data_IF_241544652529
#
_entry.id   IF_241544652529
#
_cell.length_a   1.000
_cell.length_b   1.000
_cell.length_c   1.000
_cell.angle_alpha   90.00
_cell.angle_beta   90.00
_cell.angle_gamma   90.00
#
_symmetry.space_group_name_H-M   'P 1'
#
loop_
_entity.id
_entity.type
_entity.pdbx_description
1 polymer ?
#
# COMPACT_ATOMS: atom_id res chain seq x y z
N UNK A 1 17.47 -21.92 9.09
CA UNK A 1 17.06 -22.65 9.60
C UNK A 1 17.32 -21.70 11.17
N UNK A 2 18.11 -21.31 11.23
CA UNK A 2 19.01 -20.61 12.44
C UNK A 2 18.11 -19.16 12.56
N UNK A 3 17.78 -18.15 11.38
CA UNK A 3 17.00 -17.27 11.66
C UNK A 3 15.67 -17.46 11.91
N UNK A 4 14.84 -17.75 11.57
CA UNK A 4 13.22 -18.52 11.76
C UNK A 4 13.63 -18.95 13.67
N UNK A 5 14.43 -19.84 14.22
CA UNK A 5 14.51 -19.97 15.51
C UNK A 5 14.58 -18.88 16.35
N UNK A 6 15.50 -17.73 15.61
CA UNK A 6 15.80 -16.61 16.29
C UNK A 6 14.28 -15.89 16.42
N UNK A 7 13.51 -15.90 15.18
CA UNK A 7 12.54 -14.65 14.99
C UNK A 7 11.13 -15.51 16.53
N UNK A 8 11.51 -17.25 16.78
CA UNK A 8 10.28 -17.44 17.44
C UNK A 8 11.12 -17.50 18.89
N UNK A 9 12.15 -17.20 19.35
CA UNK A 9 13.24 -16.98 20.46
C UNK A 9 12.68 -15.94 20.89
N UNK A 10 12.85 -14.66 19.45
CA UNK A 10 12.29 -13.40 20.41
C UNK A 10 11.20 -12.84 21.10
N UNK A 11 10.30 -13.62 20.89
CA UNK A 11 8.83 -13.63 21.49
C UNK A 11 9.11 -13.87 22.58
N UNK A 12 9.51 -15.08 22.92
CA UNK A 12 9.33 -15.90 24.46
C UNK A 12 11.23 -16.16 25.11
N UNK A 13 12.15 -16.14 24.85
CA UNK A 13 13.03 -16.36 25.10
C UNK A 13 13.95 -15.28 26.20
N UNK A 14 14.02 -15.46 27.42
CA UNK A 14 15.06 -14.25 28.09
C UNK A 14 16.25 -14.72 28.13
N UNK A 15 16.79 -15.77 27.22
CA UNK A 15 18.47 -16.09 27.46
C UNK A 15 18.80 -15.67 26.03
N UNK A 16 18.04 -15.17 24.91
CA UNK A 16 17.96 -14.68 24.03
C UNK A 16 18.36 -13.35 23.94
N UNK A 17 17.71 -12.24 25.12
CA UNK A 17 17.84 -11.22 25.47
C UNK A 17 19.36 -10.84 25.96
N UNK A 18 19.78 -11.99 27.04
CA UNK A 18 21.21 -12.43 27.65
C UNK A 18 22.55 -11.75 26.32
N UNK A 19 22.33 -12.59 25.31
CA UNK A 19 23.61 -12.61 24.21
C UNK A 19 23.13 -11.46 23.30
N UNK A 20 21.85 -10.97 23.01
CA UNK A 20 21.61 -9.51 22.17
C UNK A 20 22.11 -8.57 23.17
N UNK A 21 22.63 -8.43 24.52
CA UNK A 21 22.90 -7.43 25.46
C UNK A 21 24.53 -7.11 25.40
N UNK A 22 25.17 -8.38 25.01
CA UNK A 22 26.29 -8.59 24.39
C UNK A 22 26.93 -8.46 23.10
N UNK A 23 25.87 -8.81 22.32
CA UNK A 23 26.49 -8.44 21.20
C UNK A 23 26.40 -6.49 20.30
N UNK A 24 27.28 -6.71 19.20
CA UNK A 24 27.30 -5.15 18.65
C UNK A 24 26.10 -5.40 17.91
N UNK A 25 25.54 -3.88 17.99
CA UNK A 25 24.16 -3.24 17.61
C UNK A 25 24.05 -3.88 16.05
N UNK A 26 24.80 -3.81 15.25
CA UNK A 26 24.86 -4.05 13.67
C UNK A 26 24.08 -5.64 13.76
N UNK A 27 24.22 -6.50 14.89
CA UNK A 27 23.57 -7.34 14.43
C UNK A 27 22.17 -7.67 14.71
N UNK A 28 21.90 -6.91 15.58
CA UNK A 28 20.13 -6.13 16.15
C UNK A 28 19.09 -5.31 14.38
N UNK A 29 20.39 -4.53 13.68
CA UNK A 29 19.74 -3.97 12.50
C UNK A 29 20.30 -5.54 11.18
N UNK A 30 21.16 -5.96 11.25
CA UNK A 30 20.39 -7.40 10.41
C UNK A 30 19.52 -8.05 10.40
N UNK A 31 19.34 -8.38 11.77
CA UNK A 31 18.25 -9.28 12.19
C UNK A 31 16.99 -8.59 11.59
N UNK A 32 16.86 -7.24 12.08
CA UNK A 32 15.54 -6.37 11.86
C UNK A 32 15.27 -6.18 10.20
N UNK A 33 16.47 -6.28 9.48
CA UNK A 33 16.47 -5.52 8.16
C UNK A 33 15.75 -7.16 7.90
N UNK A 34 16.12 -8.34 7.86
CA UNK A 34 16.25 -9.77 7.37
C UNK A 34 14.45 -9.77 8.02
N UNK A 35 13.84 -9.61 8.95
CA UNK A 35 12.40 -9.83 9.57
C UNK A 35 11.69 -8.69 8.67
N UNK A 36 11.96 -7.59 8.64
CA UNK A 36 11.21 -6.90 7.95
C UNK A 36 11.17 -7.73 6.36
N UNK A 37 11.96 -7.48 5.47
CA UNK A 37 11.91 -8.51 4.61
C UNK A 37 11.35 -9.47 4.28
N UNK A 38 11.12 -10.12 5.06
CA UNK A 38 9.95 -11.36 5.37
C UNK A 38 8.90 -11.01 5.33
N UNK A 39 8.70 -9.98 6.33
CA UNK A 39 7.01 -9.32 6.85
C UNK A 39 6.75 -8.77 5.37
N UNK A 40 7.55 -7.86 4.61
CA UNK A 40 7.32 -7.26 3.62
C UNK A 40 6.84 -7.99 2.44
N UNK A 41 7.30 -9.52 2.02
CA UNK A 41 7.46 -10.25 0.83
C UNK A 41 6.36 -11.14 1.07
N UNK A 42 5.99 -11.29 2.50
CA UNK A 42 4.34 -12.23 3.39
C UNK A 42 3.27 -11.02 3.16
N UNK A 43 3.52 -9.67 3.02
CA UNK A 43 2.41 -8.71 2.70
C UNK A 43 2.55 -8.45 1.17
N UNK A 44 3.28 -8.51 0.64
CA UNK A 44 3.27 -8.24 -0.95
C UNK A 44 2.28 -9.64 -1.40
N UNK A 45 2.47 -10.48 -1.09
CA UNK A 45 2.12 -11.78 -1.66
C UNK A 45 0.94 -12.06 -1.22
N UNK A 46 0.28 -11.67 0.02
CA UNK A 46 -1.29 -11.29 0.45
C UNK A 46 -2.14 -10.75 -0.29
N UNK A 47 -1.50 -9.35 -0.42
CA UNK A 47 -2.34 -8.06 -1.45
C UNK A 47 -2.21 -8.50 -2.12
N UNK A 48 -1.22 -9.31 -3.17
CA UNK A 48 -1.17 -8.98 -4.31
C UNK A 48 -2.81 -10.34 -4.45
N UNK A 49 -2.30 -11.59 -4.48
CA UNK A 49 -3.70 -12.09 -3.68
C UNK A 49 -4.94 -12.07 -3.63
N UNK A 50 -5.07 -11.22 -2.73
CA UNK A 50 -6.53 -10.76 -2.62
C UNK A 50 -7.11 -9.52 -3.52
N UNK A 51 -5.93 -8.63 -3.61
CA UNK A 51 -6.04 -7.49 -5.02
C UNK A 51 -6.32 -8.39 -6.50
N UNK A 52 -5.60 -9.10 -7.10
CA UNK A 52 -5.38 -9.19 -7.93
C UNK A 52 -7.35 -10.12 -8.74
N UNK A 53 -8.08 -10.63 -8.21
CA UNK A 53 -8.99 -10.89 -8.54
C UNK A 53 -10.32 -9.90 -8.46
N UNK A 54 -10.01 -8.99 -7.79
CA UNK A 54 -10.49 -7.04 -7.43
C UNK A 54 -10.61 -6.27 -8.91
N UNK A 55 -9.16 -6.57 -9.15
CA UNK A 55 -8.76 -5.98 -10.30
C UNK A 55 -9.66 -6.43 -11.10
N UNK A 56 -9.22 -8.25 -11.61
CA UNK A 56 -9.69 -8.64 -12.64
C UNK A 56 -11.00 -8.31 -13.07
N UNK A 57 -11.99 -8.44 -12.12
CA UNK A 57 -13.30 -8.14 -12.28
C UNK A 57 -13.38 -6.81 -12.41
N UNK A 58 -12.94 -6.14 -12.09
CA UNK A 58 -13.22 -4.37 -12.23
C UNK A 58 -12.38 -4.46 -13.47
N UNK A 59 -11.84 -4.90 -14.57
CA UNK A 59 -11.07 -4.55 -15.64
C UNK A 59 -12.12 -5.06 -16.60
N UNK A 60 -12.73 -6.21 -16.16
CA UNK A 60 -14.02 -7.51 -17.20
C UNK A 60 -15.34 -6.78 -17.21
N UNK A 61 -15.59 -5.65 -15.49
CA UNK A 61 -16.73 -4.64 -15.71
C UNK A 61 -16.40 -3.82 -16.54
N UNK A 62 -15.41 -2.91 -16.49
CA UNK A 62 -15.26 -2.08 -17.17
C UNK A 62 -15.19 -2.38 -19.00
N UNK A 63 -14.78 -3.47 -19.18
CA UNK A 63 -14.75 -3.78 -20.72
C UNK A 63 -16.30 -4.38 -21.01
N UNK A 64 -16.73 -4.89 -20.73
CA UNK A 64 -18.26 -4.97 -20.87
C UNK A 64 -19.25 -3.55 -21.03
N UNK A 65 -18.69 -2.41 -19.69
CA UNK A 65 -19.59 -1.12 -20.23
C UNK A 65 -19.38 -0.78 -20.85
N UNK A 66 -17.90 -0.48 -21.55
CA UNK A 66 -17.72 0.14 -22.64
C UNK A 66 -17.88 -0.31 -23.88
N UNK A 67 -17.81 -1.82 -23.90
CA UNK A 67 -18.17 -2.28 -25.02
C UNK A 67 -19.78 -2.74 -25.56
N UNK A 68 -20.65 -2.26 -24.47
CA UNK A 68 -21.79 -2.60 -24.57
C UNK A 68 -22.94 -1.25 -25.03
N UNK A 69 -21.74 0.18 -24.57
CA UNK A 69 -22.46 1.42 -24.84
C UNK A 69 -21.83 1.88 -25.93
N UNK A 70 -20.87 1.37 -26.95
CA UNK A 70 -20.18 1.98 -27.78
C UNK A 70 -21.13 1.46 -28.95
N UNK A 71 -21.99 2.34 -29.57
CA UNK A 71 -22.41 2.00 -30.51
C UNK A 71 -21.98 1.68 -31.67
N UNK A 72 -22.44 0.23 -32.59
CA UNK A 72 -21.88 -0.11 -33.79
C UNK A 72 -21.75 0.54 -34.92
N UNK A 73 -22.44 1.23 -35.21
CA UNK A 73 -22.56 2.60 -36.13
C UNK A 73 -21.92 3.56 -36.34
N UNK A 74 -21.06 4.08 -35.00
CA UNK A 74 -20.81 5.41 -35.17
C UNK A 74 -19.28 5.19 -35.44
N UNK A 75 -18.98 5.55 -36.28
CA UNK A 75 -17.82 6.22 -37.01
C UNK A 75 -17.43 7.80 -37.26
N UNK A 76 -16.44 7.83 -36.23
CA UNK A 76 -15.79 9.43 -36.14
C UNK A 76 -14.22 9.20 -38.02
N UNK A 77 -14.35 9.94 -37.88
CA UNK A 77 -13.23 9.94 -39.18
C UNK A 77 -12.54 11.21 -39.26
N UNK A 78 -11.34 10.90 -38.98
CA UNK A 78 -9.98 12.26 -39.04
C UNK A 78 -9.83 12.41 -39.82
N UNK A 79 -9.60 13.07 -40.53
CA UNK A 79 -9.13 13.71 -42.04
C UNK A 79 -8.48 15.01 -42.32
N UNK A 80 -7.12 15.09 -42.48
CA UNK A 80 -6.32 16.22 -42.50
C UNK A 80 -6.74 17.30 -41.51
N UNK A 81 -6.84 16.80 -40.07
CA UNK A 81 -6.68 17.57 -38.62
C UNK A 81 -8.48 17.86 -38.84
N UNK A 82 -9.46 17.43 -39.26
CA UNK A 82 -10.47 17.36 -39.28
C UNK A 82 -11.95 16.23 -38.88
N UNK A 83 -11.94 16.34 -38.13
CA UNK A 83 -13.21 15.42 -37.34
C UNK A 83 -14.54 15.54 -38.13
N UNK A 84 -14.88 14.53 -38.69
CA UNK A 84 -16.61 13.93 -39.47
C UNK A 84 -16.85 12.97 -38.32
N UNK A 85 -18.54 13.01 -38.67
CA UNK A 85 -19.52 11.76 -37.94
C UNK A 85 -20.32 11.26 -38.93
N UNK A 86 -20.65 10.08 -38.71
CA UNK A 86 -21.53 9.44 -39.38
C UNK A 86 -22.72 9.19 -39.19
N UNK A 87 -23.23 9.98 -38.22
CA UNK A 87 -24.38 10.26 -36.97
C UNK A 87 -25.00 11.30 -36.81
N UNK A 88 -25.98 11.58 -36.28
CA UNK A 88 -26.91 12.95 -36.23
C UNK A 88 -25.69 13.92 -35.03
N UNK A 89 -25.88 14.83 -35.44
CA UNK A 89 -25.10 15.82 -34.29
C UNK A 89 -25.72 16.60 -33.26
N UNK A 90 -25.76 17.36 -32.53
CA UNK A 90 -24.45 16.49 -31.37
C UNK A 90 -25.22 15.03 -31.03
N UNK A 91 -23.81 14.12 -31.18
CA UNK A 91 -24.11 12.85 -30.65
C UNK A 91 -23.59 12.80 -28.99
N UNK A 92 -24.33 12.39 -28.14
CA UNK A 92 -24.00 12.03 -26.84
C UNK A 92 -24.23 10.24 -26.31
N UNK A 93 -22.52 10.52 -25.92
CA UNK A 93 -22.77 9.04 -25.44
C UNK A 93 -22.53 9.43 -23.67
N UNK A 94 -24.26 8.80 -22.97
CA UNK A 94 -24.79 8.96 -21.72
C UNK A 94 -23.72 8.23 -20.68
N UNK A 95 -23.10 8.56 -19.58
CA UNK A 95 -23.13 8.03 -18.28
C UNK A 95 -24.64 7.15 -17.74
N UNK A 96 -23.94 6.44 -17.25
CA UNK A 96 -25.42 5.04 -16.87
C UNK A 96 -25.72 6.06 -15.37
N UNK A 97 -26.96 5.77 -14.93
CA UNK A 97 -27.87 6.32 -14.56
C UNK A 97 -27.19 6.08 -13.12
N UNK A 98 -26.53 5.47 -12.39
CA UNK A 98 -26.16 4.81 -11.41
C UNK A 98 -25.02 5.67 -10.82
N UNK A 99 -23.94 6.35 -11.77
CA UNK A 99 -22.73 6.72 -11.61
C UNK A 99 -23.31 8.23 -11.62
N UNK A 100 -24.64 8.62 -12.47
CA UNK A 100 -24.97 9.79 -12.01
C UNK A 100 -25.65 10.52 -10.84
N UNK A 101 -26.10 9.57 -10.55
CA UNK A 101 -26.90 9.28 -8.80
C UNK A 101 -25.68 9.31 -8.16
N UNK A 102 -24.54 8.58 -8.04
CA UNK A 102 -23.49 8.26 -7.04
C UNK A 102 -22.74 9.87 -7.32
N UNK A 103 -22.68 10.37 -8.18
CA UNK A 103 -22.27 12.02 -8.23
C UNK A 103 -22.93 13.11 -7.92
N UNK A 104 -24.10 12.87 -7.44
CA UNK A 104 -25.34 13.69 -7.06
C UNK A 104 -25.45 13.73 -5.40
N UNK A 105 -25.12 12.25 -4.82
CA UNK A 105 -25.42 11.57 -3.51
C UNK A 105 -23.89 11.92 -3.22
N UNK A 106 -22.99 12.23 -3.56
CA UNK A 106 -21.52 12.70 -2.95
C UNK A 106 -21.11 14.58 -2.83
N UNK A 107 -22.20 14.98 -3.52
CA UNK A 107 -22.42 16.40 -2.99
C UNK A 107 -21.84 16.79 -4.25
N UNK A 108 -21.60 16.52 -5.58
CA UNK A 108 -21.05 17.50 -6.66
C UNK A 108 -22.16 18.90 -7.45
N UNK A 109 -21.36 19.78 -7.53
CA UNK A 109 -22.45 20.86 -7.70
C UNK A 109 -23.07 20.92 -8.87
N UNK A 110 -22.22 20.20 -10.02
CA UNK A 110 -22.08 19.93 -11.42
C UNK A 110 -22.27 18.11 -11.84
N UNK A 111 -23.08 17.34 -11.45
CA UNK A 111 -22.64 15.82 -11.99
C UNK A 111 -22.99 16.21 -13.62
N UNK A 112 -21.86 14.84 -14.00
CA UNK A 112 -21.58 14.64 -15.65
C UNK A 112 -22.81 13.90 -15.86
N UNK A 113 -23.61 14.22 -16.98
CA UNK A 113 -24.29 13.54 -18.00
C UNK A 113 -23.96 12.63 -18.60
N UNK A 114 -23.13 13.37 -19.37
CA UNK A 114 -22.23 12.56 -20.37
C UNK A 114 -20.97 12.18 -20.88
N UNK A 115 -20.44 11.33 -21.15
CA UNK A 115 -19.05 10.48 -21.47
C UNK A 115 -18.50 11.17 -22.53
N UNK A 116 -18.72 11.61 -23.47
CA UNK A 116 -18.82 11.91 -24.73
C UNK A 116 -19.38 12.84 -25.72
N UNK A 117 -19.37 13.57 -25.68
CA UNK A 117 -20.67 14.24 -26.96
C UNK A 117 -19.24 14.08 -28.04
N UNK A 118 -19.63 14.36 -29.24
CA UNK A 118 -19.54 14.42 -30.59
C UNK A 118 -20.59 15.58 -30.99
N UNK A 119 -19.61 17.03 -31.21
CA UNK A 119 -20.48 18.20 -31.99
C UNK A 119 -19.47 19.05 -33.05
N UNK A 120 -18.94 18.33 -34.11
CA UNK A 120 -18.22 18.99 -34.64
C UNK A 120 -18.79 20.19 -35.90
N UNK A 121 -20.20 20.72 -35.63
CA UNK A 121 -20.55 21.74 -36.39
C UNK A 121 -20.56 22.82 -35.68
N UNK A 122 -20.44 22.61 -34.35
CA UNK A 122 -20.09 23.42 -33.35
C UNK A 122 -18.87 24.36 -32.89
N UNK A 123 -18.17 25.26 -33.04
CA UNK A 123 -17.29 26.24 -32.45
C UNK A 123 -16.81 25.68 -30.84
N UNK A 124 -16.10 25.49 -30.35
CA UNK A 124 -15.43 25.49 -29.13
C UNK A 124 -15.70 26.33 -28.08
N UNK A 125 -16.79 26.49 -27.02
CA UNK A 125 -16.91 27.70 -26.08
C UNK A 125 -17.01 26.85 -24.73
N UNK A 126 -16.30 27.59 -23.97
CA UNK A 126 -16.11 26.68 -22.68
C UNK A 126 -17.83 27.28 -21.61
N UNK A 127 -18.38 28.08 -22.25
CA UNK A 127 -20.25 28.05 -21.51
C UNK A 127 -20.41 26.76 -22.29
N UNK A 128 -20.62 26.00 -23.77
CA UNK A 128 -21.21 25.66 -23.80
C UNK A 128 -20.87 23.52 -23.46
N UNK A 129 -19.31 23.75 -23.11
CA UNK A 129 -18.95 22.59 -22.75
C UNK A 129 -19.42 22.20 -21.44
N UNK A 130 -19.51 23.35 -20.51
CA UNK A 130 -20.23 23.38 -19.06
C UNK A 130 -22.00 23.37 -19.47
N UNK A 131 -22.53 23.30 -20.29
CA UNK A 131 -23.73 23.16 -20.74
C UNK A 131 -23.98 21.39 -20.88
N UNK A 132 -22.87 20.67 -21.44
CA UNK A 132 -22.97 19.51 -22.17
C UNK A 132 -22.62 18.78 -21.09
N UNK A 133 -22.25 19.03 -19.91
CA UNK A 133 -21.90 18.14 -18.56
C UNK A 133 -20.86 16.82 -19.17
N UNK A 134 -20.08 17.32 -19.59
CA UNK A 134 -19.75 16.08 -20.12
C UNK A 134 -18.45 15.72 -20.06
N UNK A 135 -17.41 14.86 -19.55
CA UNK A 135 -16.01 14.22 -19.66
C UNK A 135 -15.51 15.16 -21.03
N UNK A 136 -15.60 14.85 -22.01
CA UNK A 136 -15.00 15.00 -23.48
C UNK A 136 -15.99 15.16 -24.17
N UNK A 137 -15.52 16.92 -24.92
CA UNK A 137 -15.99 17.04 -26.23
C UNK A 137 -15.26 16.79 -27.32
N UNK A 138 -15.66 16.41 -28.45
CA UNK A 138 -15.00 16.04 -29.25
C UNK A 138 -15.43 16.78 -30.50
N UNK A 139 -14.80 18.13 -30.80
CA UNK A 139 -15.26 19.12 -31.59
C UNK A 139 -14.69 18.90 -33.36
N UNK A 140 -14.54 19.72 -34.45
CA UNK A 140 -13.75 19.47 -36.03
C UNK A 140 -12.70 20.11 -35.17
N UNK A 141 -12.11 19.98 -34.57
CA UNK A 141 -10.63 20.75 -34.74
C UNK A 141 -9.92 20.29 -33.22
N UNK A 142 -10.59 19.86 -32.19
CA UNK A 142 -9.94 19.19 -31.49
C UNK A 142 -10.57 18.37 -30.13
N UNK A 143 -10.18 18.12 -29.34
CA UNK A 143 -11.01 17.60 -27.98
C UNK A 143 -10.84 18.50 -26.87
N UNK A 144 -11.76 19.23 -25.98
CA UNK A 144 -12.10 19.44 -25.37
C UNK A 144 -12.23 18.40 -24.29
N UNK A 145 -11.26 17.92 -22.92
CA UNK A 145 -11.34 17.53 -21.86
C UNK A 145 -11.84 18.33 -20.28
N UNK A 146 -12.64 17.50 -19.75
CA UNK A 146 -12.86 18.29 -18.12
C UNK A 146 -11.42 17.79 -17.92
N UNK A 147 -11.04 19.29 -16.86
CA UNK A 147 -10.00 19.51 -15.87
C UNK A 147 -10.50 19.62 -14.47
N UNK A 148 -9.51 19.11 -13.25
CA UNK A 148 -10.29 19.83 -11.78
C UNK A 148 -10.94 20.90 -11.81
N UNK A 149 -11.98 21.06 -11.06
CA UNK A 149 -12.92 22.28 -11.09
C UNK A 149 -13.24 23.24 -12.71
N UNK A 150 -13.91 22.88 -13.43
CA UNK A 150 -14.65 23.43 -13.98
C UNK A 150 -14.27 23.86 -15.66
N UNK A 151 -12.71 23.68 -15.53
CA UNK A 151 -12.17 24.30 -16.61
C UNK A 151 -12.01 23.14 -17.92
N UNK A 152 -12.25 23.47 -18.81
CA UNK A 152 -12.01 22.77 -20.18
C UNK A 152 -11.05 22.66 -20.21
N UNK A 153 -10.09 21.73 -20.33
CA UNK A 153 -8.75 21.51 -21.83
C UNK A 153 -8.77 21.17 -23.07
N UNK A 154 -8.86 22.15 -24.22
CA UNK A 154 -8.98 22.15 -25.69
C UNK A 154 -7.68 21.52 -25.42
N UNK A 155 -7.42 20.67 -26.02
CA UNK A 155 -6.30 19.90 -27.29
C UNK A 155 -6.80 19.94 -28.54
N UNK A 156 -5.99 20.53 -29.65
CA UNK A 156 -6.48 20.62 -30.83
C UNK A 156 -5.96 19.10 -31.60
N UNK A 157 -6.28 18.84 -32.65
CA UNK A 157 -5.99 17.82 -33.39
C UNK A 157 -4.87 18.03 -34.41
N UNK A 158 -3.55 17.74 -33.64
CA UNK A 158 -1.98 18.55 -34.57
C UNK A 158 -2.09 18.35 -35.89
N UNK A 159 -0.87 17.21 -35.89
CA UNK A 159 -0.54 16.68 -36.67
C UNK A 159 -1.73 16.22 -38.08
N UNK A 160 -1.83 16.65 -39.37
CA UNK A 160 -2.81 15.94 -40.00
C UNK A 160 -2.42 14.29 -40.54
N UNK A 161 -3.93 13.42 -39.38
CA UNK A 161 -3.72 12.38 -39.63
C UNK A 161 -4.93 11.88 -40.40
N UNK A 162 -4.95 10.52 -41.15
CA UNK A 162 -6.16 9.79 -41.30
C UNK A 162 -6.14 8.38 -40.80
N UNK A 163 -7.36 8.92 -39.59
CA UNK A 163 -8.03 7.77 -38.53
C UNK A 163 -9.48 7.62 -38.39
N UNK A 164 -10.03 6.40 -38.64
CA UNK A 164 -11.26 5.77 -38.37
C UNK A 164 -11.14 5.14 -37.10
N UNK A 165 -12.17 6.17 -36.32
CA UNK A 165 -12.59 5.72 -34.72
C UNK A 165 -13.56 5.19 -35.40
N UNK A 166 -13.57 3.88 -35.01
CA UNK A 166 -14.98 2.96 -35.28
C UNK A 166 -14.79 2.10 -33.87
N UNK A 167 -16.04 0.86 -33.33
CA UNK A 167 -15.83 -0.12 -32.86
C UNK A 167 -14.84 -0.86 -32.50
N UNK A 168 -14.01 -1.74 -33.80
CA UNK A 168 -13.20 -2.81 -34.07
C UNK A 168 -11.80 -1.70 -33.08
N UNK A 169 -11.86 -0.24 -33.48
CA UNK A 169 -10.22 0.45 -33.08
C UNK A 169 -10.72 0.55 -31.69
N UNK A 170 -11.60 0.99 -30.99
CA UNK A 170 -12.10 0.87 -29.68
C UNK A 170 -11.88 -0.55 -28.91
N UNK A 171 -12.44 -1.46 -29.36
CA UNK A 171 -12.33 -2.69 -28.93
C UNK A 171 -10.80 -3.06 -28.87
N UNK A 172 -9.62 -3.01 -29.84
CA UNK A 172 -8.23 -3.38 -29.91
C UNK A 172 -7.60 -2.70 -28.98
N UNK A 173 -7.94 -1.38 -28.77
CA UNK A 173 -7.15 -0.33 -28.14
C UNK A 173 -7.81 -0.58 -26.30
N UNK A 174 -9.34 -1.12 -25.92
CA UNK A 174 -9.49 -1.77 -25.04
C UNK A 174 -8.78 -3.01 -24.39
N UNK A 175 -8.42 -3.78 -25.67
CA UNK A 175 -7.84 -5.12 -25.43
C UNK A 175 -6.22 -5.02 -25.11
N UNK A 176 -5.55 -4.02 -25.69
CA UNK A 176 -4.16 -3.62 -25.38
C UNK A 176 -4.24 -3.31 -23.90
N UNK A 177 -5.32 -2.17 -23.50
CA UNK A 177 -5.31 -1.61 -22.03
C UNK A 177 -5.16 -3.10 -20.93
N UNK A 178 -6.11 -3.65 -21.42
CA UNK A 178 -6.48 -4.68 -20.39
C UNK A 178 -5.09 -5.65 -20.27
N UNK A 179 -4.62 -6.04 -21.96
CA UNK A 179 -2.69 -6.85 -21.84
C UNK A 179 -2.28 -5.96 -20.74
N UNK A 180 -1.79 -4.97 -21.28
CA UNK A 180 -1.22 -3.71 -20.30
C UNK A 180 -1.27 -3.96 -18.46
N UNK A 181 -2.58 -3.94 -18.31
CA UNK A 181 -3.32 -3.99 -17.09
C UNK A 181 -2.64 -5.26 -15.89
N UNK A 182 -3.18 -6.30 -16.80
CA UNK A 182 -2.71 -7.97 -16.82
C UNK A 182 -1.24 -8.10 -16.44
N UNK A 183 -0.46 -7.58 -17.57
CA UNK A 183 1.02 -7.62 -17.04
C UNK A 183 1.38 -6.58 -15.90
N UNK A 184 0.90 -5.66 -15.81
CA UNK A 184 0.96 -4.71 -14.66
C UNK A 184 0.86 -5.17 -13.47
N UNK A 185 0.14 -6.40 -13.28
CA UNK A 185 0.11 -7.16 -11.97
C UNK A 185 1.23 -8.11 -11.78
N UNK A 186 1.92 -8.20 -12.31
CA UNK A 186 3.21 -9.13 -12.28
C UNK A 186 4.42 -7.83 -11.47
N UNK A 187 4.07 -6.55 -11.64
CA UNK A 187 4.90 -5.47 -11.19
C UNK A 187 4.13 -5.47 -9.24
N UNK A 188 2.79 -6.10 -9.52
CA UNK A 188 2.47 -5.50 -8.06
C UNK A 188 3.34 -5.98 -6.76
N UNK A 189 3.52 -6.97 -6.93
CA UNK A 189 4.41 -7.69 -6.23
C UNK A 189 6.02 -7.30 -5.39
N UNK A 190 6.42 -6.53 -6.56
CA UNK A 190 7.94 -5.59 -6.47
C UNK A 190 7.46 -4.51 -5.82
N UNK A 191 6.84 -3.93 -6.32
CA UNK A 191 5.61 -2.62 -5.57
C UNK A 191 5.57 -2.59 -4.35
N UNK A 192 4.44 -3.32 -4.11
CA UNK A 192 4.28 -3.18 -2.90
C UNK A 192 4.98 -3.77 -2.15
N UNK A 193 5.94 -5.05 -1.80
CA UNK A 193 7.40 -5.27 -1.32
C UNK A 193 8.16 -3.89 -0.90
N UNK A 194 8.82 -3.26 -2.16
CA UNK A 194 9.49 -2.08 -1.78
C UNK A 194 8.58 -0.98 -0.81
N UNK A 195 7.19 -0.77 -1.39
CA UNK A 195 6.78 0.23 -0.31
C UNK A 195 6.59 -0.43 1.17
N UNK A 196 6.04 -1.39 1.23
CA UNK A 196 5.88 -1.65 2.73
C UNK A 196 7.58 -2.01 3.39
N UNK A 197 8.33 -2.46 2.53
CA UNK A 197 9.89 -2.45 3.63
C UNK A 197 10.01 -1.21 3.41
N UNK A 198 9.91 -0.32 2.75
CA UNK A 198 10.21 0.73 3.39
C UNK A 198 9.48 1.57 4.28
N UNK A 199 8.48 1.49 4.29
CA UNK A 199 7.61 2.14 5.59
C UNK A 199 8.34 1.36 6.93
N UNK A 200 8.48 -0.10 6.67
CA UNK A 200 9.15 -0.51 8.32
C UNK A 200 10.52 -0.06 8.55
N UNK A 201 11.22 0.11 7.41
CA UNK A 201 12.66 1.10 7.48
C UNK A 201 12.52 2.10 8.24
N UNK A 202 11.48 3.22 7.98
CA UNK A 202 10.92 4.06 8.76
C UNK A 202 10.62 4.08 10.31
N UNK A 203 10.12 2.73 10.30
CA UNK A 203 9.55 2.22 12.23
C UNK A 203 10.69 1.88 12.37
N UNK A 204 12.38 1.96 12.23
CA UNK A 204 13.49 1.63 12.63
C UNK A 204 13.69 2.92 13.45
N UNK A 205 12.85 3.85 12.86
CA UNK A 205 13.53 5.27 13.71
C UNK A 205 12.33 5.77 14.89
N UNK A 206 11.59 4.55 14.57
CA UNK A 206 10.34 4.70 15.62
C UNK A 206 11.04 3.92 17.01
N UNK A 207 11.62 2.53 16.44
CA UNK A 207 12.47 2.00 17.24
C UNK A 207 13.02 2.33 18.29
N UNK A 208 13.77 3.51 17.82
CA UNK A 208 15.31 4.56 18.51
C UNK A 208 14.38 5.30 19.82
N UNK A 209 13.11 5.73 19.37
CA UNK A 209 12.63 6.52 20.37
C UNK A 209 12.13 5.59 21.69
N UNK A 210 11.41 4.26 20.80
CA UNK A 210 10.62 3.51 21.70
C UNK A 210 11.94 2.71 22.62
N UNK A 211 13.12 2.57 22.27
CA UNK A 211 14.32 2.26 22.86
C UNK A 211 14.58 2.72 24.34
N UNK A 212 14.30 4.37 24.35
CA UNK A 212 14.47 4.88 25.38
C UNK A 212 13.33 4.84 26.73
N UNK A 213 11.85 4.39 26.20
CA UNK A 213 11.06 3.35 27.11
C UNK A 213 11.96 1.92 27.46
N UNK A 214 11.84 1.26 26.55
CA UNK A 214 12.97 -0.10 27.19
C UNK A 214 13.69 -0.02 27.89
N UNK A 215 14.37 1.19 27.75
CA UNK A 215 16.03 1.72 28.88
C UNK A 215 14.95 1.77 30.28
N UNK A 216 14.40 2.52 30.09
CA UNK A 216 13.35 2.60 31.96
C UNK A 216 12.59 1.35 32.23
N UNK A 217 12.37 0.70 31.61
CA UNK A 217 11.78 -0.28 32.03
C UNK A 217 12.90 -1.45 32.57
N UNK A 218 14.05 -1.30 31.81
CA UNK A 218 15.04 -2.56 32.26
C UNK A 218 15.37 -1.77 33.26
N UNK A 219 15.88 -0.61 33.29
CA UNK A 219 16.87 0.37 34.42
C UNK A 219 16.11 0.42 35.73
N UNK A 220 14.71 0.19 35.59
CA UNK A 220 13.99 1.23 36.97
C UNK A 220 13.40 0.30 37.29
N UNK A 221 12.82 -0.91 36.68
CA UNK A 221 11.81 -1.46 36.41
C UNK A 221 12.58 -3.25 37.22
N UNK A 222 13.41 -3.57 36.36
CA UNK A 222 13.88 -4.75 36.23
C UNK A 222 15.70 -4.51 36.77
N UNK A 223 15.83 -3.81 37.18
CA UNK A 223 17.28 -3.19 37.42
C UNK A 223 18.39 -4.10 36.73
N UNK A 224 18.63 -4.13 35.37
CA UNK A 224 19.14 -4.16 34.69
C UNK A 224 19.89 -2.74 34.30
N UNK A 225 21.36 -2.87 34.28
CA UNK A 225 21.82 -1.38 34.11
C UNK A 225 22.35 -1.57 32.42
N UNK A 226 21.13 -0.88 32.04
CA UNK A 226 21.25 -1.45 30.22
C UNK A 226 21.70 0.02 29.55
N UNK A 227 22.83 0.00 28.69
CA UNK A 227 23.34 1.67 27.81
C UNK A 227 22.20 1.38 26.29
N UNK A 228 21.59 2.96 26.47
CA UNK A 228 20.92 2.87 25.14
C UNK A 228 20.95 2.00 24.10
N UNK A 229 22.40 2.59 23.22
CA UNK A 229 22.69 1.27 22.28
C UNK A 229 22.04 -0.15 22.97
N UNK A 230 22.27 -0.85 23.34
CA UNK A 230 22.39 -2.13 24.35
C UNK A 230 20.44 -2.01 24.41
N UNK A 231 19.92 -1.33 24.24
CA UNK A 231 17.95 -0.95 25.01
C UNK A 231 17.63 -0.91 23.68
N UNK A 232 17.97 -0.05 22.53
CA UNK A 232 17.70 0.19 21.07
C UNK A 232 17.91 -1.70 20.38
N UNK A 233 19.32 -1.95 20.44
CA UNK A 233 19.77 -3.67 20.17
C UNK A 233 18.42 -4.20 20.04
N UNK A 234 17.89 -4.49 21.65
CA UNK A 234 17.00 -5.77 22.15
C UNK A 234 15.72 -4.91 21.80
N UNK A 235 15.65 -3.80 21.68
CA UNK A 235 14.42 -3.14 20.83
C UNK A 235 13.88 -3.21 19.88
N UNK A 236 14.74 -3.67 19.38
CA UNK A 236 14.36 -3.99 17.29
C UNK A 236 14.65 -5.52 17.48
N UNK A 237 14.95 -6.31 18.47
CA UNK A 237 14.07 -7.82 17.97
C UNK A 237 13.13 -7.76 19.30
N UNK A 238 12.72 -6.93 20.19
CA UNK A 238 11.27 -7.21 20.94
C UNK A 238 10.63 -6.36 19.90
N UNK A 239 10.39 -5.59 18.64
CA UNK A 239 9.93 -5.10 18.06
C UNK A 239 9.02 -6.24 17.22
N UNK A 240 9.69 -7.47 17.07
CA UNK A 240 9.37 -8.71 16.28
C UNK A 240 7.60 -8.48 16.16
N UNK A 241 7.18 -9.17 17.55
CA UNK A 241 5.85 -9.21 17.32
C UNK A 241 5.05 -8.15 17.33
N UNK A 242 5.31 -7.11 17.52
CA UNK A 242 4.84 -5.76 17.18
C UNK A 242 4.33 -5.32 15.79
N UNK A 243 5.72 -5.78 15.24
CA UNK A 243 5.93 -5.54 13.53
C UNK A 243 4.74 -6.66 13.09
N UNK A 244 4.98 -8.00 13.26
CA UNK A 244 3.91 -8.50 12.87
C UNK A 244 2.38 -8.72 13.23
N UNK A 245 1.92 -8.08 14.03
CA UNK A 245 0.68 -7.26 14.61
C UNK A 245 -0.03 -6.22 13.30
N UNK A 246 1.25 -5.46 13.51
CA UNK A 246 0.41 -4.38 13.00
C UNK A 246 0.45 -4.88 10.80
N UNK A 247 0.88 -5.81 10.91
CA UNK A 247 0.30 -6.50 9.73
C UNK A 247 -1.17 -6.68 9.43
N UNK A 248 -1.54 -7.75 11.02
CA UNK A 248 -2.57 -8.72 10.82
C UNK A 248 -4.05 -7.28 10.83
N UNK A 249 -3.41 -6.12 11.72
CA UNK A 249 -4.23 -4.85 11.95
C UNK A 249 -4.90 -4.36 10.52
N UNK A 250 -3.92 -4.35 9.66
CA UNK A 250 -3.96 -3.64 8.03
C UNK A 250 -4.65 -4.67 7.53
N UNK A 251 -4.98 -6.19 7.82
CA UNK A 251 -5.59 -6.92 7.17
C UNK A 251 -6.74 -7.31 7.90
N UNK A 252 -7.31 -7.03 8.77
CA UNK A 252 -8.42 -7.36 9.26
C UNK A 252 -8.86 -6.14 9.75
N UNK A 253 -9.80 -5.32 8.38
CA UNK A 253 -10.38 -4.22 8.83
C UNK A 253 -11.40 -3.93 10.21
N UNK A 254 -11.14 -2.91 11.18
CA UNK A 254 -12.05 -3.05 12.51
C UNK A 254 -11.65 -3.23 13.72
N UNK A 255 -10.80 -4.22 13.66
CA UNK A 255 -9.60 -5.06 14.84
C UNK A 255 -8.34 -3.95 15.35
N UNK A 256 -8.23 -2.24 14.82
CA UNK A 256 -7.35 -1.26 15.07
C UNK A 256 -7.55 -1.35 16.66
N UNK A 257 -5.99 -1.81 17.14
CA UNK A 257 -5.47 -1.33 18.62
C UNK A 257 -4.99 0.36 18.43
N UNK A 258 -5.19 1.18 18.94
CA UNK A 258 -4.37 2.14 18.67
C UNK A 258 -3.03 2.26 19.95
N UNK A 259 -2.00 1.87 19.19
CA UNK A 259 -0.23 1.71 19.60
C UNK A 259 0.03 0.67 19.92
N UNK A 260 -0.96 -0.57 19.42
CA UNK A 260 -0.88 -1.52 19.47
C UNK A 260 0.55 -2.60 19.17
N UNK A 261 1.03 -1.72 18.32
CA UNK A 261 2.54 -2.11 18.21
C UNK A 261 3.69 -1.96 19.54
N UNK A 262 3.39 -0.44 19.89
CA UNK A 262 3.87 -0.06 21.53
C UNK A 262 3.52 -0.34 22.54
N UNK A 263 2.68 -1.06 22.75
CA UNK A 263 1.94 -1.98 24.18
C UNK A 263 2.43 -3.30 23.67
N UNK A 264 2.46 -3.84 22.65
CA UNK A 264 3.18 -5.11 22.85
C UNK A 264 4.45 -5.32 22.67
N UNK A 265 5.74 -4.50 21.86
CA UNK A 265 6.94 -4.27 22.54
C UNK A 265 6.93 -4.15 23.86
N UNK A 266 6.40 -2.93 24.41
CA UNK A 266 6.42 -2.85 26.04
C UNK A 266 6.45 -3.99 27.19
N UNK A 267 4.94 -4.65 26.26
CA UNK A 267 4.96 -5.98 27.34
C UNK A 267 6.32 -6.93 27.15
N UNK A 268 6.29 -7.08 25.77
CA UNK A 268 7.11 -7.85 25.41
C UNK A 268 8.68 -8.01 26.87
N UNK A 269 9.17 -6.33 26.33
CA UNK A 269 10.32 -6.00 27.15
C UNK A 269 10.53 -5.90 28.45
N UNK A 270 9.19 -5.34 29.78
CA UNK A 270 8.84 -6.24 30.92
C UNK A 270 9.15 -7.63 30.52
N UNK A 271 8.55 -8.48 30.10
CA UNK A 271 8.34 -9.70 30.38
C UNK A 271 9.59 -10.68 29.86
N UNK A 272 10.12 -10.16 29.02
CA UNK A 272 11.49 -10.97 28.58
C UNK A 272 12.64 -10.16 29.85
N UNK A 273 13.07 -8.82 29.51
CA UNK A 273 14.08 -8.69 30.49
C UNK A 273 14.18 -8.76 31.77
N UNK A 274 12.58 -8.56 32.30
CA UNK A 274 12.65 -8.74 34.18
C UNK A 274 13.01 -10.30 34.39
N UNK A 275 13.20 -11.07 33.41
CA UNK A 275 13.53 -12.51 33.47
C UNK A 275 15.01 -12.77 33.67
N UNK A 276 15.38 -12.24 33.14
CA UNK A 276 17.13 -11.86 32.88
C UNK A 276 17.59 -12.25 34.27
N UNK A 277 16.99 -10.89 35.54
CA UNK A 277 17.74 -11.45 36.90
C UNK A 277 17.82 -12.37 37.52
N UNK A 278 16.05 -12.90 37.51
CA UNK A 278 15.53 -14.13 38.10
C UNK A 278 17.08 -15.10 38.01
N UNK A 279 17.04 -15.16 36.86
CA UNK A 279 18.33 -16.47 36.49
C UNK A 279 20.06 -16.19 37.16
N UNK A 280 19.99 -14.97 37.21
CA UNK A 280 21.77 -14.36 37.51
C UNK A 280 21.53 -14.48 38.99
N UNK A 281 20.62 -14.43 39.80
CA UNK A 281 20.28 -14.69 40.95
C UNK A 281 20.19 -16.37 41.75
N UNK A 282 19.72 -17.08 40.88
CA UNK A 282 19.49 -18.41 41.18
C UNK A 282 21.20 -19.09 40.67
N UNK A 283 21.77 -18.58 39.64
CA UNK A 283 23.26 -19.17 39.58
C UNK A 283 24.42 -18.54 40.66
N UNK A 284 24.39 -17.40 41.12
CA UNK A 284 25.11 -16.79 42.18
C UNK A 284 24.72 -17.86 43.79
N UNK A 285 23.87 -18.14 43.84
CA UNK A 285 23.25 -18.92 45.47
C UNK A 285 23.60 -20.35 44.75
N UNK A 286 23.63 -21.56 43.83
CA UNK A 286 24.05 -22.99 43.48
C UNK A 286 26.22 -22.42 43.80
N UNK A 287 26.61 -21.71 43.35
CA UNK A 287 27.73 -21.28 43.32
C UNK A 287 28.65 -20.88 44.92
N UNK A 288 27.54 -20.70 45.69
CA UNK A 288 28.54 -20.47 46.97
C UNK A 288 28.18 -21.33 48.11
N UNK A 289 27.90 -22.50 47.87
CA UNK A 289 27.48 -24.01 49.35
C UNK A 289 29.03 -23.98 49.63
N UNK A 290 29.62 -23.77 50.86
CA UNK A 290 30.99 -24.09 50.87
C UNK A 290 31.36 -25.34 50.95
N UNK A 291 32.15 -26.18 50.47
CA UNK A 291 32.71 -27.61 50.51
C UNK A 291 33.00 -27.63 51.97
N UNK A 292 32.68 -27.84 52.82
CA UNK A 292 32.59 -28.20 54.16
C UNK A 292 32.95 -29.98 53.94
N UNK A 293 34.15 -30.59 54.48
CA UNK A 293 35.21 -30.69 55.34
C UNK A 293 36.46 -31.40 55.33
N UNK A 294 37.25 -30.91 55.58
CA UNK A 294 38.58 -31.74 55.14
C UNK A 294 38.49 -33.13 56.03
N UNK A 295 39.22 -34.61 56.26
CA UNK A 295 39.19 -35.64 56.76
C UNK A 295 40.28 -35.42 58.25
N UNK A 296 39.57 -35.28 59.32
CA UNK A 296 40.68 -35.33 60.72
C UNK A 296 41.38 -36.75 60.68
N UNK A 297 42.38 -36.78 60.54
CA UNK A 297 43.44 -37.72 60.94
C UNK A 297 43.39 -37.93 62.49
#
# INVERSE_FOLDING_TARGET
MLFFKKLVKSVYSPALYQEIIQQPPKQAVKYYIGMIALISLVAALIFTFVATPLVKEFLNELNGQIMSRFPQELKLVIKEGKVSINMPEPYMVRLPDEYIKEQRDSGSSAPFENAIIVDTKTEFSYERFSAYNTFAWITNEGIAVADQEVRARYVPFGTPTNQIIDKPLVESLLQKILLIASRALYFLIPVVFLLVFILYLFNMAYCALLAFLVQVIANKVNHLSLSYKQAWAATLYLATLGTVWTVIDICIPGFAIPLGFTIITLVLAYANLGKIQASNINTTVQSSTPSSIPPTV
#
